data_IF_299134353694
#
_entry.id   IF_299134353694
#
_cell.length_a   1.000
_cell.length_b   1.000
_cell.length_c   1.000
_cell.angle_alpha   90.00
_cell.angle_beta   90.00
_cell.angle_gamma   90.00
#
_symmetry.space_group_name_H-M   'P 1'
#
loop_
_entity.id
_entity.type
_entity.pdbx_description
1 polymer ?
#
# COMPACT_ATOMS: atom_id res chain seq x y z
N UNK A 1 3.02 -14.11 8.87
CA UNK A 1 2.23 -14.02 7.15
C UNK A 1 0.79 -13.61 6.99
N UNK A 2 1.04 -12.17 7.57
CA UNK A 2 -0.53 -11.46 7.90
C UNK A 2 -0.22 -10.16 6.43
N UNK A 3 -1.67 -10.35 5.92
CA UNK A 3 -1.93 -9.15 4.51
C UNK A 3 -2.99 -8.88 5.06
N UNK A 4 -3.26 -7.38 4.65
CA UNK A 4 -4.71 -6.10 5.14
C UNK A 4 -4.54 -6.24 3.58
N UNK A 5 -6.20 -6.48 3.01
CA UNK A 5 -6.01 -6.42 1.83
C UNK A 5 -7.55 -5.38 2.09
N UNK A 6 -8.60 -4.88 2.78
CA UNK A 6 -9.41 -4.03 3.08
C UNK A 6 -8.67 -2.71 2.91
N UNK A 7 -9.22 -2.11 1.80
CA UNK A 7 -9.40 -0.23 1.75
C UNK A 7 -8.22 0.38 2.19
N UNK A 8 -6.91 -0.87 1.69
CA UNK A 8 -5.81 -0.35 1.32
C UNK A 8 -5.33 1.35 0.42
N UNK A 9 -4.45 2.14 0.77
CA UNK A 9 -4.79 3.20 -0.25
C UNK A 9 -2.61 3.43 0.03
N UNK A 10 -2.37 4.88 -0.50
CA UNK A 10 -1.08 5.43 -0.50
C UNK A 10 -1.34 5.76 0.63
N UNK A 11 -2.08 6.48 1.75
CA UNK A 11 -2.43 7.29 2.51
C UNK A 11 -2.38 5.90 4.15
N UNK A 12 -2.94 4.99 3.84
CA UNK A 12 -3.24 3.85 4.45
C UNK A 12 -2.09 2.47 4.76
N UNK A 13 -1.21 2.70 3.73
CA UNK A 13 -0.19 1.49 3.94
C UNK A 13 1.21 1.59 4.86
N UNK A 14 0.96 2.62 5.42
CA UNK A 14 2.43 2.79 6.24
C UNK A 14 1.59 2.47 7.25
N UNK A 15 0.35 2.97 7.74
CA UNK A 15 -0.07 2.50 9.23
C UNK A 15 -0.36 0.94 9.28
N UNK A 16 -0.67 0.40 7.84
CA UNK A 16 -1.27 -1.20 8.17
C UNK A 16 0.37 -2.07 8.65
N UNK A 17 1.38 -1.27 7.60
CA UNK A 17 2.92 -2.18 7.89
C UNK A 17 3.73 -1.96 9.25
N UNK A 18 2.98 -0.77 10.01
CA UNK A 18 3.43 -0.37 11.52
C UNK A 18 2.81 -0.99 12.25
N UNK A 19 1.71 -1.21 12.02
CA UNK A 19 0.95 -2.34 12.60
C UNK A 19 0.88 -3.68 13.05
N UNK A 20 2.47 -4.44 12.34
CA UNK A 20 2.94 -5.16 12.06
C UNK A 20 2.12 -6.25 11.15
N UNK A 21 1.52 -5.74 9.57
CA UNK A 21 1.19 -6.66 8.94
C UNK A 21 2.43 -7.24 7.82
N UNK A 22 2.46 -8.30 7.46
CA UNK A 22 3.56 -8.67 6.60
C UNK A 22 3.40 -8.59 4.92
N UNK A 23 2.74 -8.18 4.90
CA UNK A 23 2.56 -6.91 3.73
C UNK A 23 0.78 -6.70 3.34
N UNK A 24 0.99 -5.81 2.44
CA UNK A 24 -0.74 -5.59 1.86
C UNK A 24 -1.26 -5.99 0.36
N UNK A 25 -2.37 -5.81 0.14
CA UNK A 25 -3.35 -6.31 -1.27
C UNK A 25 -4.00 -5.25 -1.48
N UNK A 26 -3.37 -4.37 -2.52
CA UNK A 26 -4.51 -3.70 -2.88
C UNK A 26 -5.26 -3.59 -4.55
N UNK A 27 -6.16 -3.49 -4.37
CA UNK A 27 -6.96 -3.87 -5.36
C UNK A 27 -7.66 -2.13 -6.06
N UNK A 28 -8.74 -1.62 -5.67
CA UNK A 28 -9.44 -0.92 -6.03
C UNK A 28 -8.74 0.74 -6.19
N UNK A 29 -7.82 0.80 -5.16
CA UNK A 29 -7.12 2.13 -4.94
C UNK A 29 -6.28 2.51 -6.40
N UNK A 30 -5.33 1.00 -6.61
CA UNK A 30 -4.36 1.64 -7.97
C UNK A 30 -5.51 1.37 -9.39
N UNK A 31 -6.90 1.31 -9.66
CA UNK A 31 -7.22 1.20 -10.80
C UNK A 31 -7.60 2.65 -11.14
N UNK A 32 -7.78 3.19 -12.20
CA UNK A 32 -7.31 4.37 -12.81
C UNK A 32 -9.05 4.84 -12.73
N UNK A 33 -9.39 6.05 -11.62
CA UNK A 33 -10.53 6.26 -11.04
C UNK A 33 -11.08 6.03 -10.20
N UNK A 34 -10.64 5.12 -9.68
CA UNK A 34 -10.67 4.02 -8.62
C UNK A 34 -11.95 2.84 -8.85
N UNK A 35 -12.14 2.84 -10.40
CA UNK A 35 -13.01 1.74 -10.19
C UNK A 35 -12.82 0.18 -10.70
N UNK A 36 -13.36 -0.93 -10.06
CA UNK A 36 -12.17 -2.20 -10.55
C UNK A 36 -12.59 -2.71 -11.80
N UNK A 37 -13.06 -2.20 -12.84
CA UNK A 37 -13.15 -2.93 -14.14
C UNK A 37 -11.93 -1.64 -14.84
N UNK A 38 -11.38 -1.04 -14.58
CA UNK A 38 -10.23 -0.25 -15.20
C UNK A 38 -8.71 -0.44 -15.41
N UNK A 39 -8.37 0.04 -15.91
CA UNK A 39 -7.19 -0.47 -15.47
C UNK A 39 -6.17 0.14 -14.59
N UNK A 40 -5.02 -0.56 -14.12
CA UNK A 40 -4.11 -0.56 -12.90
C UNK A 40 -3.43 0.98 -13.52
N UNK A 41 -3.02 1.88 -12.32
CA UNK A 41 -2.68 3.40 -12.99
C UNK A 41 -0.99 3.07 -12.60
N UNK A 42 -0.03 3.05 -13.22
CA UNK A 42 1.28 3.05 -12.94
C UNK A 42 1.54 4.25 -12.23
N UNK A 43 1.16 5.40 -12.10
CA UNK A 43 1.59 6.45 -11.06
C UNK A 43 0.67 5.98 -9.96
N UNK A 44 -0.07 5.54 -9.59
CA UNK A 44 -0.69 5.35 -8.11
C UNK A 44 0.09 3.96 -7.24
N UNK A 45 0.56 3.18 -8.21
CA UNK A 45 1.17 1.97 -8.01
C UNK A 45 2.77 2.88 -7.44
N UNK A 46 3.24 3.43 -8.12
CA UNK A 46 4.90 4.06 -8.01
C UNK A 46 4.16 5.17 -6.45
N UNK A 47 3.25 5.56 -6.46
CA UNK A 47 2.68 6.48 -5.05
C UNK A 47 2.75 5.38 -3.57
N UNK A 48 1.96 4.06 -3.92
CA UNK A 48 2.02 3.49 -2.87
C UNK A 48 3.38 3.02 -2.66
N UNK A 49 4.02 2.12 -3.88
CA UNK A 49 5.23 1.51 -3.48
C UNK A 49 6.25 2.44 -2.73
N UNK A 50 6.23 3.85 -2.59
CA UNK A 50 7.12 4.88 -1.98
C UNK A 50 6.71 5.15 -0.87
N UNK A 51 5.40 5.17 -0.76
CA UNK A 51 4.92 5.35 0.82
C UNK A 51 4.92 3.81 1.79
N UNK A 52 5.14 3.41 1.07
CA UNK A 52 5.35 1.49 2.01
C UNK A 52 6.83 1.39 2.40
N UNK A 53 7.62 1.66 1.45
CA UNK A 53 9.15 1.85 1.52
C UNK A 53 9.39 3.27 2.74
N UNK A 54 9.36 4.04 2.45
CA UNK A 54 8.81 5.21 3.55
C UNK A 54 8.82 4.22 5.03
N UNK A 55 7.72 4.04 5.59
CA UNK A 55 7.50 3.23 6.60
C UNK A 55 8.50 2.42 6.86
N UNK A 56 9.04 1.15 5.92
CA UNK A 56 10.09 0.58 6.22
C UNK A 56 11.51 0.91 6.70
N UNK A 57 11.79 2.69 6.32
CA UNK A 57 12.81 3.31 6.43
C UNK A 57 13.57 3.39 8.08
N UNK A 58 12.01 3.39 8.36
CA UNK A 58 12.32 3.76 10.19
C UNK A 58 12.94 2.28 10.91
N UNK A 59 13.50 1.30 10.60
CA UNK A 59 13.70 0.14 10.61
C UNK A 59 15.45 0.07 10.80
N UNK A 60 15.92 1.26 11.12
CA UNK A 60 17.26 0.72 11.38
C UNK A 60 17.44 1.60 12.93
N UNK A 61 18.48 0.57 13.68
CA UNK A 61 18.30 0.47 14.97
C UNK A 61 17.44 0.14 15.94
N UNK A 62 17.20 -1.18 16.84
CA UNK A 62 17.92 -1.98 17.65
C UNK A 62 18.20 -3.69 17.39
#
# INVERSE_FOLDING_TARGET
LVFVGSGVTNETVADCLEAGADGVIVGTALKRGGETTNPVSGERVEGLVAAARAANSGDEFE
#
